data_IF_250211686677
#
_entry.id   IF_250211686677
#
_cell.length_a   1.000
_cell.length_b   1.000
_cell.length_c   1.000
_cell.angle_alpha   90.00
_cell.angle_beta   90.00
_cell.angle_gamma   90.00
#
_symmetry.space_group_name_H-M   'P 1'
#
loop_
_entity.id
_entity.type
_entity.pdbx_description
1 polymer ?
#
# COMPACT_ATOMS: atom_id res chain seq x y z
N UNK A 1 -15.60 -5.10 -15.93
CA UNK A 1 -13.96 -5.39 -15.61
C UNK A 1 -13.60 -4.19 -14.60
N UNK A 2 -12.89 -4.47 -13.22
CA UNK A 2 -12.52 -3.27 -12.27
C UNK A 2 -11.39 -2.48 -12.82
N UNK A 3 -11.40 -1.66 -12.70
CA UNK A 3 -9.45 -1.32 -12.98
C UNK A 3 -8.57 -1.58 -11.74
N UNK A 4 -8.79 -1.47 -10.63
CA UNK A 4 -8.26 -2.27 -9.48
C UNK A 4 -8.55 -3.51 -8.75
N UNK A 5 -7.98 -4.59 -8.42
CA UNK A 5 -8.32 -5.24 -7.28
C UNK A 5 -7.44 -4.56 -6.35
N UNK A 6 -7.94 -5.27 -5.02
CA UNK A 6 -6.94 -5.19 -3.85
C UNK A 6 -6.53 -6.27 -3.03
N UNK A 7 -5.14 -6.79 -2.52
CA UNK A 7 -4.84 -7.50 -1.62
C UNK A 7 -4.11 -7.36 -0.49
N UNK A 8 -4.71 -7.00 0.94
CA UNK A 8 -3.64 -6.16 1.69
C UNK A 8 -4.09 -7.20 2.81
N UNK A 9 -2.86 -6.19 4.10
CA UNK A 9 -2.81 -6.92 5.20
C UNK A 9 -3.74 -6.71 6.19
N UNK A 10 -4.92 -5.75 6.15
CA UNK A 10 -5.54 -5.28 7.13
C UNK A 10 -6.79 -4.32 6.37
N UNK A 11 -7.44 -4.57 7.32
CA UNK A 11 -9.09 -3.41 6.62
C UNK A 11 -8.85 -2.27 6.57
N UNK A 12 -8.12 -2.01 7.86
CA UNK A 12 -7.60 -0.46 8.27
C UNK A 12 -6.82 0.21 7.22
N UNK A 13 -6.16 -0.78 6.09
CA UNK A 13 -5.53 -0.13 4.99
C UNK A 13 -6.23 0.49 3.54
N UNK A 14 -7.26 -0.28 3.94
CA UNK A 14 -8.50 -0.11 2.69
C UNK A 14 -8.82 1.79 2.11
N UNK A 15 -8.99 2.64 3.81
CA UNK A 15 -9.23 4.06 3.57
C UNK A 15 -8.15 4.88 3.16
N UNK A 16 -7.14 4.00 3.24
CA UNK A 16 -5.53 4.57 3.34
C UNK A 16 -5.46 5.25 1.47
N UNK A 17 -5.28 3.66 1.06
CA UNK A 17 -4.89 3.16 -0.34
C UNK A 17 -6.14 4.54 -1.12
N UNK A 18 -7.24 4.10 -0.94
CA UNK A 18 -8.12 4.40 -1.66
C UNK A 18 -8.20 5.81 -1.74
N UNK A 19 -7.76 6.98 -0.37
CA UNK A 19 -7.67 7.97 -0.47
C UNK A 19 -6.12 8.16 -0.97
N UNK A 20 -5.24 7.62 -1.52
CA UNK A 20 -4.02 8.00 -1.83
C UNK A 20 -3.62 7.99 -3.25
N UNK A 21 -4.93 7.23 -3.81
CA UNK A 21 -5.57 6.41 -4.88
C UNK A 21 -6.61 8.15 -5.68
N UNK A 22 -7.37 8.12 -4.96
CA UNK A 22 -8.20 9.31 -5.40
C UNK A 22 -7.35 10.74 -5.60
N UNK A 23 -6.38 11.26 -4.26
CA UNK A 23 -5.54 12.07 -4.52
C UNK A 23 -4.64 12.18 -5.83
N UNK A 24 -3.82 11.07 -6.00
CA UNK A 24 -3.09 10.71 -6.94
C UNK A 24 -3.87 10.86 -8.83
N UNK A 25 -4.66 10.34 -8.90
CA UNK A 25 -5.86 10.16 -10.14
C UNK A 25 -6.67 11.22 -10.29
N UNK A 26 -6.95 12.47 -9.08
CA UNK A 26 -7.70 13.04 -9.41
C UNK A 26 -9.19 12.94 -9.53
N UNK A 27 -9.63 11.57 -8.95
CA UNK A 27 -10.67 11.04 -9.17
C UNK A 27 -11.23 10.58 -8.03
N UNK A 28 -12.64 10.97 -7.81
CA UNK A 28 -13.17 10.72 -6.67
C UNK A 28 -13.94 9.12 -6.59
N UNK A 29 -14.45 8.58 -7.68
CA UNK A 29 -15.10 7.38 -7.72
C UNK A 29 -14.28 6.30 -8.17
N UNK A 30 -12.62 6.33 -7.35
CA UNK A 30 -12.27 5.06 -8.06
C UNK A 30 -12.77 4.23 -6.62
N UNK A 31 -12.96 3.06 -7.30
CA UNK A 31 -13.26 1.73 -6.51
C UNK A 31 -12.34 0.41 -6.78
N UNK A 32 -12.17 0.10 -5.65
CA UNK A 32 -10.69 -1.15 -5.57
C UNK A 32 -11.73 -2.35 -4.59
N UNK A 33 -11.57 -3.86 -5.91
CA UNK A 33 -12.23 -4.53 -5.68
C UNK A 33 -11.38 -5.34 -4.79
N UNK A 34 -11.71 -5.25 -3.44
CA UNK A 34 -11.27 -5.80 -2.05
C UNK A 34 -11.01 -7.83 -2.66
N UNK A 35 -9.98 -7.97 -2.94
CA UNK A 35 -10.16 -9.53 -3.29
C UNK A 35 -9.81 -10.43 -2.08
N UNK A 36 -8.98 -9.57 -1.40
CA UNK A 36 -8.30 -10.18 -0.07
C UNK A 36 -7.88 -8.99 0.84
N UNK A 37 -8.36 -9.40 1.80
CA UNK A 37 -9.52 -9.90 2.77
C UNK A 37 -11.12 -9.41 1.99
N UNK A 38 -11.90 -10.70 1.14
CA UNK A 38 -12.98 -9.89 0.92
C UNK A 38 -14.35 -9.50 1.26
N UNK A 39 -14.00 -9.35 2.89
CA UNK A 39 -15.24 -8.76 3.51
C UNK A 39 -14.75 -8.72 5.29
N UNK A 40 -15.27 -7.65 5.46
CA UNK A 40 -14.91 -7.15 7.49
C UNK A 40 -15.05 -8.63 8.01
N UNK A 41 -15.56 -9.54 7.54
CA UNK A 41 -15.40 -10.98 8.86
C UNK A 41 -14.13 -11.75 8.30
N UNK A 42 -13.90 -11.72 7.30
CA UNK A 42 -12.42 -12.47 6.86
C UNK A 42 -11.57 -12.15 7.51
N UNK A 43 -10.77 -13.38 7.71
CA UNK A 43 -9.41 -12.81 8.09
C UNK A 43 -8.32 -12.06 7.73
N UNK A 44 -7.48 -11.25 7.79
CA UNK A 44 -6.52 -11.08 7.29
C UNK A 44 -4.84 -11.02 7.89
N UNK A 45 -4.14 -10.64 7.39
CA UNK A 45 -2.74 -11.02 8.16
C UNK A 45 -1.82 -10.94 6.52
N UNK A 46 -0.22 -10.68 6.90
CA UNK A 46 0.66 -10.87 6.21
C UNK A 46 0.78 -12.60 5.27
N UNK A 47 0.40 -13.64 5.96
CA UNK A 47 0.46 -14.97 5.67
C UNK A 47 -0.92 -15.28 4.72
N UNK A 48 -1.86 -14.55 4.81
CA UNK A 48 -2.90 -14.38 3.55
C UNK A 48 -2.94 -13.16 2.53
N UNK A 49 -2.08 -12.94 2.63
CA UNK A 49 -1.66 -12.00 1.51
C UNK A 49 -0.46 -12.69 0.54
N UNK A 50 0.39 -13.17 0.82
CA UNK A 50 1.11 -14.29 0.20
C UNK A 50 0.66 -15.36 -0.13
N UNK A 51 -0.25 -16.23 0.44
CA UNK A 51 -1.48 -16.85 0.33
C UNK A 51 -2.14 -16.81 -0.89
N UNK A 52 -2.52 -15.27 -1.57
CA UNK A 52 -3.25 -14.59 -2.41
C UNK A 52 -2.57 -14.43 -3.45
N UNK A 53 -1.42 -14.25 -3.29
CA UNK A 53 -0.21 -13.98 -4.07
C UNK A 53 0.00 -15.29 -4.87
N UNK A 54 -0.40 -16.55 -4.56
CA UNK A 54 -0.21 -17.50 -5.11
C UNK A 54 -0.62 -17.80 -7.15
N UNK A 55 0.12 -18.64 -7.73
CA UNK A 55 0.03 -18.09 -9.30
C UNK A 55 -1.66 -18.57 -9.87
N UNK A 56 -2.68 -19.44 -9.23
CA UNK A 56 -3.56 -20.03 -9.24
C UNK A 56 -5.24 -19.23 -8.96
N UNK A 57 -4.64 -18.10 -8.30
CA UNK A 57 -5.36 -17.24 -7.24
C UNK A 57 -4.99 -16.01 -8.17
N UNK A 58 -4.08 -15.11 -8.27
CA UNK A 58 -3.90 -13.97 -9.03
C UNK A 58 -4.18 -14.25 -10.69
N UNK A 59 -4.43 -15.35 -11.29
CA UNK A 59 -4.73 -15.68 -12.73
C UNK A 59 -6.25 -14.98 -12.28
N UNK A 60 -6.60 -16.07 -11.56
CA UNK A 60 -8.35 -15.36 -11.67
C UNK A 60 -8.76 -14.02 -10.97
N UNK A 61 -8.18 -13.15 -10.27
CA UNK A 61 -7.81 -11.95 -9.74
C UNK A 61 -8.03 -11.14 -11.13
N UNK A 62 -6.81 -11.27 -11.92
CA UNK A 62 -6.25 -10.82 -13.31
C UNK A 62 -7.55 -10.63 -14.02
N UNK A 63 -8.52 -11.65 -13.90
CA UNK A 63 -9.37 -11.82 -14.91
C UNK A 63 -10.57 -10.71 -14.90
N UNK A 64 -10.82 -9.80 -13.88
CA UNK A 64 -12.00 -9.33 -13.49
C UNK A 64 -11.33 -8.17 -13.06
N UNK A 65 -9.84 -7.65 -12.36
CA UNK A 65 -9.01 -6.40 -12.42
C UNK A 65 -7.79 -6.22 -13.44
N UNK A 66 -8.52 -4.74 -14.00
CA UNK A 66 -6.97 -4.72 -14.88
C UNK A 66 -5.49 -4.45 -14.03
N UNK A 67 -5.97 -3.91 -13.23
CA UNK A 67 -4.50 -4.28 -12.11
C UNK A 67 -4.96 -4.82 -10.55
N UNK A 68 -3.73 -5.15 -10.33
CA UNK A 68 -3.58 -5.65 -8.74
C UNK A 68 -3.15 -5.05 -8.28
N UNK A 69 -3.18 -4.35 -6.27
CA UNK A 69 -2.70 -3.82 -5.52
C UNK A 69 -2.50 -4.47 -4.70
N UNK A 70 -1.32 -4.44 -4.18
CA UNK A 70 -0.72 -5.35 -2.95
C UNK A 70 -0.08 -4.92 -1.87
N UNK A 71 -0.43 -4.46 -0.79
CA UNK A 71 -0.21 -3.82 0.19
C UNK A 71 0.11 -4.94 1.36
N UNK A 72 1.32 -4.61 2.05
CA UNK A 72 1.95 -5.17 2.74
C UNK A 72 2.65 -4.48 4.14
N UNK A 73 2.62 -4.37 5.45
CA UNK A 73 3.60 -3.65 5.76
C UNK A 73 4.87 -4.41 6.68
N UNK A 74 5.81 -3.54 6.79
CA UNK A 74 7.77 -4.61 6.60
C UNK A 74 7.63 -4.43 8.14
N UNK A 75 6.84 -4.42 9.08
CA UNK A 75 7.05 -4.75 10.35
C UNK A 75 7.10 -5.99 10.60
N UNK A 76 6.50 -7.10 10.04
CA UNK A 76 6.41 -8.52 9.82
C UNK A 76 7.55 -8.63 9.43
N UNK A 77 8.48 -8.24 8.52
CA UNK A 77 9.16 -8.86 7.22
C UNK A 77 10.30 -9.39 7.50
N UNK A 78 10.67 -9.78 8.91
CA UNK A 78 11.92 -10.50 8.95
C UNK A 78 11.04 -12.03 9.76
N UNK A 79 9.70 -12.07 10.00
CA UNK A 79 8.96 -13.34 9.84
C UNK A 79 9.43 -14.37 8.60
N UNK A 80 9.25 -13.51 7.42
CA UNK A 80 9.39 -14.47 5.85
C UNK A 80 11.10 -14.22 5.57
N UNK A 81 11.70 -13.71 6.56
CA UNK A 81 13.34 -14.09 6.07
C UNK A 81 13.66 -12.25 5.49
N UNK A 82 13.51 -11.37 5.33
CA UNK A 82 13.94 -10.17 5.07
C UNK A 82 14.08 -9.28 6.07
N UNK A 83 15.81 -9.14 6.87
CA UNK A 83 15.83 -8.01 8.11
C UNK A 83 15.86 -6.49 7.72
N UNK A 84 15.78 -6.01 8.75
CA UNK A 84 15.51 -4.87 8.57
C UNK A 84 16.94 -4.09 8.30
N UNK A 85 17.94 -4.98 9.11
CA UNK A 85 19.18 -4.47 9.01
C UNK A 85 20.15 -5.49 7.84
N UNK A 86 21.64 -5.15 7.60
CA UNK A 86 22.57 -5.99 6.47
C UNK A 86 23.94 -5.44 7.11
N UNK A 87 24.84 -6.30 7.54
CA UNK A 87 26.05 -5.71 8.09
C UNK A 87 25.87 -5.02 9.42
N UNK A 88 24.99 -4.92 10.08
CA UNK A 88 25.12 -4.31 11.35
C UNK A 88 24.46 -2.41 10.85
N UNK A 89 23.98 -2.31 9.71
CA UNK A 89 23.41 -0.93 8.95
C UNK A 89 21.75 -1.14 9.13
N UNK A 90 20.86 0.40 9.14
CA UNK A 90 19.65 -0.68 8.71
C UNK A 90 19.22 -0.43 7.69
N UNK A 91 18.84 -0.94 6.70
CA UNK A 91 18.33 -1.02 5.40
C UNK A 91 17.34 0.42 5.14
N UNK A 92 18.05 1.03 4.05
CA UNK A 92 17.01 2.28 3.41
C UNK A 92 15.73 2.03 3.14
N UNK A 93 14.34 2.83 3.18
CA UNK A 93 13.62 2.07 2.77
C UNK A 93 13.51 1.73 1.44
N UNK A 94 14.16 2.01 0.32
CA UNK A 94 14.13 1.57 -1.45
C UNK A 94 14.52 0.19 -1.24
N UNK A 95 15.15 -0.16 -0.27
CA UNK A 95 16.26 -1.43 -0.49
C UNK A 95 15.59 -2.26 0.34
N UNK A 96 14.63 -2.08 0.95
CA UNK A 96 13.85 -3.01 2.10
C UNK A 96 12.60 -3.60 1.14
N UNK A 97 11.54 -2.26 0.60
CA UNK A 97 10.75 -2.26 -0.08
C UNK A 97 11.30 -3.67 -1.60
N UNK A 98 11.93 -3.14 -1.94
CA UNK A 98 13.11 -3.94 -3.14
C UNK A 98 13.14 -5.75 -2.64
N UNK A 99 13.53 -5.80 -1.34
CA UNK A 99 13.53 -7.06 -0.86
C UNK A 99 12.57 -7.75 -0.73
N UNK A 100 11.17 -7.14 -0.40
CA UNK A 100 9.73 -7.59 -0.14
C UNK A 100 9.57 -7.69 -1.14
N UNK A 101 9.65 -7.05 -2.69
CA UNK A 101 9.48 -7.19 -3.70
C UNK A 101 9.50 -8.43 -4.50
N UNK A 102 10.80 -8.21 -4.49
CA UNK A 102 11.93 -10.08 -5.12
C UNK A 102 11.03 -11.31 -4.17
N UNK A 103 11.03 -11.08 -2.85
CA UNK A 103 10.25 -12.61 -2.12
C UNK A 103 8.88 -12.32 -3.11
N UNK A 104 8.05 -11.67 -2.99
CA UNK A 104 6.42 -11.76 -3.60
C UNK A 104 7.52 -12.34 -5.28
N UNK A 105 7.92 -11.52 -6.11
CA UNK A 105 8.57 -12.40 -7.22
C UNK A 105 8.37 -13.33 -7.10
N UNK A 106 9.52 -14.05 -6.04
CA UNK A 106 9.92 -15.92 -6.08
C UNK A 106 8.78 -16.92 -5.85
N UNK A 107 7.67 -16.05 -5.08
CA UNK A 107 6.63 -16.69 -4.40
C UNK A 107 5.26 -16.58 -5.69
N UNK A 108 5.55 -15.95 -6.25
CA UNK A 108 4.73 -15.58 -7.60
C UNK A 108 5.07 -16.67 -8.99
N UNK A 109 6.37 -16.70 -8.85
CA UNK A 109 6.85 -17.19 -9.79
C UNK A 109 6.95 -16.88 -10.97
N UNK A 110 8.72 -16.76 -11.45
CA UNK A 110 8.98 -15.51 -12.27
C UNK A 110 8.21 -15.44 -13.78
N UNK A 111 8.25 -16.95 -14.23
CA UNK A 111 7.23 -17.07 -15.41
C UNK A 111 5.92 -16.32 -15.40
N UNK A 112 5.22 -16.57 -14.22
CA UNK A 112 4.07 -15.79 -13.90
C UNK A 112 4.76 -14.28 -13.79
N UNK A 113 5.51 -13.49 -13.02
CA UNK A 113 5.49 -12.55 -12.74
C UNK A 113 5.98 -11.97 -13.85
N UNK A 114 6.94 -12.25 -14.86
CA UNK A 114 7.07 -11.48 -16.34
C UNK A 114 6.03 -11.26 -17.38
N UNK A 115 4.81 -12.55 -17.36
CA UNK A 115 3.87 -12.06 -17.84
C UNK A 115 2.92 -11.42 -17.34
N UNK A 116 2.44 -10.79 -15.92
CA UNK A 116 1.59 -10.26 -15.48
C UNK A 116 2.26 -8.45 -14.73
N UNK A 117 3.99 -8.79 -15.12
CA UNK A 117 4.20 -7.39 -13.85
C UNK A 117 3.90 -6.57 -14.21
N UNK A 118 3.19 -5.85 -14.99
CA UNK A 118 2.96 -4.48 -15.56
C UNK A 118 1.31 -4.36 -14.97
N UNK A 119 0.57 -5.47 -14.53
CA UNK A 119 -0.33 -5.45 -13.95
C UNK A 119 -0.07 -5.66 -12.13
N UNK A 120 0.48 -6.01 -11.60
CA UNK A 120 1.05 -5.98 -10.24
C UNK A 120 1.47 -4.73 -9.64
N UNK A 121 1.01 -4.57 -8.97
CA UNK A 121 1.15 -2.79 -8.35
C UNK A 121 1.57 -3.19 -6.96
N UNK A 122 2.68 -2.79 -6.21
CA UNK A 122 3.16 -3.22 -5.37
C UNK A 122 2.91 -1.74 -4.19
N UNK A 123 2.14 -1.81 -2.60
CA UNK A 123 1.90 -0.54 -2.28
C UNK A 123 3.10 -1.48 -0.68
N UNK A 124 3.94 -1.40 -0.61
CA UNK A 124 4.90 -1.80 0.44
C UNK A 124 5.15 -0.63 1.61
N UNK A 125 4.57 -0.70 2.50
CA UNK A 125 4.99 0.24 3.51
C UNK A 125 5.87 0.23 4.07
N UNK A 126 6.83 0.58 4.64
CA UNK A 126 8.06 0.35 5.52
C UNK A 126 7.37 0.90 7.10
N UNK A 127 7.72 -0.18 7.74
CA UNK A 127 6.90 -0.77 9.05
C UNK A 127 5.78 -0.93 8.86
N UNK A 128 5.16 0.36 8.63
CA UNK A 128 3.70 0.23 8.68
C UNK A 128 3.22 1.57 7.79
N UNK A 129 1.82 1.35 7.41
CA UNK A 129 0.90 1.91 5.96
C UNK A 129 0.61 3.47 7.49
N UNK A 130 0.41 3.46 8.37
CA UNK A 130 0.53 4.72 9.36
C UNK A 130 1.23 5.70 9.36
N UNK A 131 2.77 5.70 8.54
CA UNK A 131 3.58 5.76 8.48
C UNK A 131 3.01 6.87 6.98
N UNK A 132 2.47 6.42 6.19
CA UNK A 132 1.82 7.03 5.07
C UNK A 132 1.08 8.48 5.20
N UNK A 133 0.15 8.46 7.12
CA UNK A 133 -0.34 9.89 7.25
C UNK A 133 1.00 11.01 7.79
N UNK A 134 1.69 10.06 8.16
CA UNK A 134 2.43 12.16 8.51
C UNK A 134 2.83 12.91 7.80
N UNK A 135 2.75 12.99 6.72
CA UNK A 135 2.58 14.22 5.59
C UNK A 135 1.07 15.13 5.74
N UNK A 136 0.25 14.47 6.21
CA UNK A 136 -1.11 14.87 6.59
C UNK A 136 -1.37 15.22 8.15
N UNK A 137 -0.75 14.92 8.84
CA UNK A 137 -1.15 14.54 10.28
C UNK A 137 0.30 14.81 11.74
N UNK A 138 0.94 15.21 10.29
CA UNK A 138 2.50 15.42 11.79
C UNK A 138 3.06 16.58 11.73
N UNK A 139 3.96 17.38 12.13
CA UNK A 139 4.65 18.57 12.04
C UNK A 139 5.62 18.03 10.79
N UNK A 140 6.44 18.88 10.07
CA UNK A 140 7.06 18.68 8.47
C UNK A 140 8.35 18.11 8.90
N UNK A 141 9.01 18.39 9.67
CA UNK A 141 10.07 17.25 10.25
C UNK A 141 9.97 15.77 10.83
N UNK A 142 8.99 15.41 10.83
CA UNK A 142 8.49 14.08 10.84
C UNK A 142 7.89 13.23 10.24
N UNK A 143 7.57 14.19 9.04
CA UNK A 143 6.96 13.79 7.45
C UNK A 143 7.75 12.50 6.77
N UNK A 144 8.80 11.98 7.01
CA UNK A 144 10.05 11.11 6.29
C UNK A 144 9.73 10.22 7.63
N UNK A 145 9.73 10.22 8.53
CA UNK A 145 9.80 9.35 9.70
C UNK A 145 9.09 8.05 9.09
N UNK A 146 9.49 6.79 9.52
CA UNK A 146 9.15 5.40 9.52
C UNK A 146 9.18 4.70 10.21
N UNK A 147 9.55 4.64 11.43
CA UNK A 147 9.03 4.21 13.09
C UNK A 147 8.52 4.47 13.77
N UNK A 148 7.62 3.66 14.36
CA UNK A 148 6.96 3.94 16.31
C UNK A 148 5.93 4.81 15.27
N UNK A 149 4.99 4.94 13.81
CA UNK A 149 4.52 5.87 13.60
C UNK A 149 2.90 5.76 13.97
N UNK A 150 2.33 4.72 14.66
CA UNK A 150 0.78 4.74 15.33
C UNK A 150 1.06 5.36 16.68
N UNK A 151 2.51 5.03 17.23
CA UNK A 151 2.69 5.68 18.39
C UNK A 151 2.54 7.32 18.65
N UNK A 152 3.63 7.77 17.70
CA UNK A 152 3.96 9.33 17.50
C UNK A 152 2.48 9.69 16.83
N UNK A 153 1.61 9.46 15.99
CA UNK A 153 0.69 9.81 15.58
C UNK A 153 -0.74 10.01 16.82
N UNK A 154 -0.71 8.67 17.68
CA UNK A 154 -1.69 9.03 18.81
C UNK A 154 -1.24 10.19 20.09
N UNK A 155 0.35 10.36 19.80
CA UNK A 155 0.90 11.38 20.85
C UNK A 155 0.34 13.07 20.38
N UNK A 156 0.69 12.99 18.77
CA UNK A 156 0.39 14.33 18.34
C UNK A 156 -0.82 14.55 18.10
N UNK A 157 -1.86 13.39 17.48
CA UNK A 157 -3.05 13.83 17.40
C UNK A 157 -3.89 13.24 18.28
N UNK A 158 -4.75 14.36 18.99
CA UNK A 158 -5.94 13.70 19.80
C UNK A 158 -7.40 13.00 19.12
N UNK A 159 -7.42 12.24 19.78
CA UNK A 159 -8.31 10.84 19.71
C UNK A 159 -8.03 9.96 18.79
N UNK A 160 -6.92 9.96 18.09
CA UNK A 160 -6.29 8.83 17.29
C UNK A 160 -6.34 7.68 17.28
N UNK A 161 -7.23 6.96 16.04
CA UNK A 161 -7.36 5.27 16.54
C UNK A 161 -7.66 4.70 15.57
N UNK A 162 -6.90 3.16 15.31
CA UNK A 162 -6.95 2.38 14.37
C UNK A 162 -7.81 2.01 14.09
N UNK A 163 -9.45 2.53 13.04
CA UNK A 163 -10.05 2.06 12.80
C UNK A 163 -10.82 2.67 11.55
N UNK A 164 -11.37 1.92 10.48
CA UNK A 164 -11.99 2.08 8.98
C UNK A 164 -12.49 3.14 9.00
N UNK A 165 -13.31 3.77 9.76
CA UNK A 165 -14.32 4.99 9.67
C UNK A 165 -13.24 6.06 9.96
N UNK A 166 -11.95 6.13 11.08
CA UNK A 166 -11.33 7.32 11.37
C UNK A 166 -10.21 7.39 10.31
N UNK A 167 -9.98 6.15 9.75
CA UNK A 167 -8.98 6.38 8.58
C UNK A 167 -9.74 7.02 7.61
N UNK A 168 -10.44 6.71 7.47
CA UNK A 168 -11.50 6.88 6.18
C UNK A 168 -11.76 8.46 6.01
N UNK A 169 -12.46 9.78 7.28
CA UNK A 169 -12.26 10.54 7.56
C UNK A 169 -10.93 11.31 7.21
N UNK A 170 -9.97 10.77 7.97
CA UNK A 170 -8.45 11.46 8.48
C UNK A 170 -7.61 11.77 6.90
N UNK A 171 -8.09 10.56 6.08
CA UNK A 171 -7.45 10.58 4.74
C UNK A 171 -7.52 11.42 3.70
N UNK A 172 -9.54 12.06 3.83
CA UNK A 172 -9.26 12.95 3.04
C UNK A 172 -9.20 14.24 2.89
N UNK A 173 -7.94 14.16 3.35
CA UNK A 173 -6.64 15.15 2.94
C UNK A 173 -6.32 14.92 2.25
N UNK A 174 -6.00 13.36 1.51
CA UNK A 174 -5.57 13.36 0.06
C UNK A 174 -6.35 13.34 -0.89
N UNK A 175 -7.37 13.75 -0.85
CA UNK A 175 -8.78 14.25 -2.03
C UNK A 175 -8.53 15.24 -2.48
N UNK A 176 -7.48 15.73 -2.27
CA UNK A 176 -6.75 17.17 -2.75
C UNK A 176 -5.42 16.92 -3.22
N UNK A 177 -5.77 17.09 -4.93
CA UNK A 177 -4.56 16.42 -5.93
C UNK A 177 -3.54 17.34 -5.45
N UNK A 178 -3.67 18.62 -5.40
CA UNK A 178 -2.53 19.31 -5.34
C UNK A 178 -1.53 19.11 -4.22
N UNK A 179 -2.68 19.33 -3.00
CA UNK A 179 -1.78 18.83 -1.64
C UNK A 179 -1.24 17.36 -1.85
N UNK A 180 -2.59 16.38 -2.60
CA UNK A 180 -1.09 15.01 -2.42
C UNK A 180 -0.35 15.08 -3.11
N UNK A 181 0.06 15.76 -3.93
CA UNK A 181 1.12 15.73 -4.98
C UNK A 181 2.58 16.25 -4.36
N UNK A 182 2.23 17.66 -3.43
CA UNK A 182 3.05 17.89 -2.56
C UNK A 182 3.40 17.73 -1.59
N UNK A 183 2.96 16.49 -0.92
CA UNK A 183 3.34 15.37 0.19
C UNK A 183 3.44 14.41 0.10
N UNK A 184 3.01 13.30 -0.82
CA UNK A 184 3.64 12.03 -0.82
C UNK A 184 4.48 11.70 -1.14
N UNK A 185 5.81 12.79 -1.56
CA UNK A 185 6.71 12.55 -1.57
C UNK A 185 8.03 12.82 -0.15
N UNK A 186 7.21 12.96 0.78
CA UNK A 186 7.45 13.68 1.79
C UNK A 186 7.35 11.76 2.53
N UNK A 187 7.11 11.33 2.29
CA UNK A 187 7.01 10.03 2.89
C UNK A 187 7.70 8.77 2.43
N UNK A 188 8.71 8.10 2.42
CA UNK A 188 9.71 7.32 1.42
C UNK A 188 8.91 6.05 0.83
N UNK A 189 7.61 5.67 1.47
CA UNK A 189 7.31 4.27 0.65
C UNK A 189 6.47 5.12 -0.15
N UNK A 190 5.40 6.02 0.56
CA UNK A 190 4.19 6.32 0.21
C UNK A 190 5.05 6.77 -1.68
N UNK A 191 6.11 7.59 -1.50
CA UNK A 191 7.13 7.97 -2.71
C UNK A 191 7.08 6.61 -3.76
N UNK A 192 8.00 5.83 -3.41
CA UNK A 192 7.90 4.45 -4.43
C UNK A 192 6.64 4.20 -4.61
N UNK A 193 5.71 3.77 -4.08
CA UNK A 193 4.33 3.64 -4.92
C UNK A 193 3.39 4.44 -5.35
N UNK A 194 3.85 5.72 -5.26
CA UNK A 194 3.38 6.65 -6.13
C UNK A 194 4.16 6.83 -7.62
N UNK A 195 5.36 6.05 -7.60
CA UNK A 195 6.51 5.96 -9.13
C UNK A 195 6.14 4.76 -9.37
N UNK A 196 5.68 4.11 -8.82
CA UNK A 196 5.27 2.87 -9.32
C UNK A 196 3.90 2.64 -9.73
N UNK A 197 2.76 3.42 -9.66
CA UNK A 197 1.32 3.91 -10.31
C UNK A 197 2.12 4.73 -11.68
N UNK A 198 3.05 5.39 -11.39
CA UNK A 198 3.56 6.36 -12.54
C UNK A 198 4.20 5.43 -13.67
N UNK A 199 4.81 4.47 -13.48
CA UNK A 199 5.31 4.03 -14.57
C UNK A 199 4.15 2.84 -15.33
N UNK A 200 2.80 3.18 -15.47
CA UNK A 200 1.59 2.01 -15.40
C UNK A 200 0.86 3.13 -16.37
N UNK A 201 0.87 3.84 -16.95
CA UNK A 201 0.28 4.92 -17.56
C UNK A 201 -1.14 4.97 -17.42
N UNK A 202 -1.52 4.78 -16.22
CA UNK A 202 -2.87 4.02 -15.80
C UNK A 202 -4.13 5.26 -16.28
N UNK A 203 -5.26 5.13 -17.08
CA UNK A 203 -6.04 6.10 -17.23
C UNK A 203 -7.24 5.69 -16.38
N UNK A 204 -7.99 6.37 -15.63
CA UNK A 204 -9.19 5.93 -14.89
C UNK A 204 -10.04 6.79 -15.79
N UNK A 205 -11.22 6.43 -16.25
CA UNK A 205 -12.07 6.11 -17.19
C UNK A 205 -13.72 5.91 -16.27
N UNK A 206 -14.35 7.21 -16.31
CA UNK A 206 -15.86 6.93 -15.34
C UNK A 206 -16.45 6.00 -16.43
N UNK A 207 -16.72 4.82 -15.45
CA UNK A 207 -17.67 4.30 -15.76
C UNK A 207 -19.07 4.95 -16.49
N UNK A 208 -19.65 5.16 -17.55
CA UNK A 208 -20.99 5.59 -17.68
C UNK A 208 -22.26 4.85 -18.09
#
# INVERSE_FOLDING_TARGET
>A
MNTFGGIVEGKTDFPIINSVLIGYFNKRDIDIAWVQPQNFRSQANYDKVFKSCKTAKLRQYLQFNKYLIIHLDTDVSETFGIPHHENGELLIPEKLVEKVVAKFRLEMGEDFYSQYSDRIIFAIAVHSIECWLFPILASDDKNSQTENCFQILKQTVANFRKNYEYYQEITKKYHNSDDFLRLYPKNPSLKIFIEELAKRNIEITEES
#
